data_IF_618243318920
#
_entry.id   IF_618243318920
#
_cell.length_a   1.000
_cell.length_b   1.000
_cell.length_c   1.000
_cell.angle_alpha   90.00
_cell.angle_beta   90.00
_cell.angle_gamma   90.00
#
_symmetry.space_group_name_H-M   'P 1'
#
loop_
_entity.id
_entity.type
_entity.pdbx_description
1 polymer ?
#
# COMPACT_ATOMS: atom_id res chain seq x y z
N UNK A 1 21.80 15.08 -26.49
CA UNK A 1 21.71 15.75 -25.06
C UNK A 1 19.97 15.15 -25.03
N UNK A 2 19.37 15.22 -23.94
CA UNK A 2 17.52 15.13 -23.73
C UNK A 2 17.34 16.58 -24.06
N UNK A 3 16.41 16.40 -24.69
CA UNK A 3 15.30 17.84 -24.66
C UNK A 3 14.27 17.71 -23.94
N UNK A 4 13.66 18.92 -23.34
CA UNK A 4 13.10 18.62 -22.34
C UNK A 4 11.73 19.53 -23.04
N UNK A 5 10.16 19.38 -22.55
CA UNK A 5 9.09 20.96 -22.54
C UNK A 5 8.99 20.62 -21.41
N UNK A 6 8.59 22.41 -21.11
CA UNK A 6 8.21 22.64 -19.92
C UNK A 6 6.99 23.19 -20.11
N UNK A 7 6.02 23.45 -18.72
CA UNK A 7 4.88 23.94 -18.45
C UNK A 7 4.56 24.72 -17.14
N UNK A 8 4.59 25.70 -17.22
CA UNK A 8 4.20 26.51 -16.10
C UNK A 8 3.15 27.12 -16.11
N UNK A 9 2.09 26.96 -14.14
CA UNK A 9 0.74 26.70 -14.29
C UNK A 9 0.86 27.34 -12.78
N UNK A 10 -0.37 28.64 -12.92
CA UNK A 10 -0.24 29.27 -11.32
C UNK A 10 -0.47 28.19 -10.47
N UNK A 11 0.23 28.97 -9.20
CA UNK A 11 0.00 28.10 -7.72
C UNK A 11 -1.84 27.92 -7.20
N UNK A 12 -2.35 26.86 -7.01
CA UNK A 12 -3.35 27.07 -6.48
C UNK A 12 -3.46 28.26 -5.51
N UNK A 13 -4.29 29.08 -5.25
CA UNK A 13 -4.86 30.22 -4.18
C UNK A 13 -5.47 29.98 -3.29
N UNK A 14 -6.94 29.05 -4.06
CA UNK A 14 -7.59 28.56 -3.03
C UNK A 14 -7.66 27.14 -2.30
N UNK A 15 -7.88 26.61 -1.26
CA UNK A 15 -7.75 25.06 -1.00
C UNK A 15 -8.91 24.40 -1.33
N UNK A 16 -9.12 23.19 -1.61
CA UNK A 16 -10.47 22.32 -1.99
C UNK A 16 -10.68 21.63 -1.14
N UNK A 17 -11.91 21.84 -0.79
CA UNK A 17 -13.04 21.11 0.36
C UNK A 17 -12.71 19.17 0.08
N UNK A 18 -12.23 18.54 0.69
CA UNK A 18 -12.09 17.09 0.51
C UNK A 18 -12.74 16.15 1.68
N UNK A 19 -13.16 14.97 1.41
CA UNK A 19 -13.36 14.16 2.30
C UNK A 19 -12.68 14.17 3.80
N UNK A 20 -13.19 14.25 4.59
CA UNK A 20 -12.09 14.23 5.92
C UNK A 20 -11.53 15.00 6.37
N UNK A 21 -11.23 16.06 5.20
CA UNK A 21 -10.47 17.52 5.60
C UNK A 21 -10.34 18.85 5.88
N UNK A 22 -10.65 19.36 7.46
CA UNK A 22 -11.85 20.25 7.84
C UNK A 22 -11.03 21.97 8.09
N UNK A 23 -9.83 21.55 7.93
CA UNK A 23 -8.83 23.07 8.35
C UNK A 23 -8.64 23.56 6.87
N UNK A 24 -8.61 24.89 6.70
CA UNK A 24 -7.88 25.42 5.64
C UNK A 24 -6.44 25.27 5.22
N UNK A 25 -5.56 25.17 6.09
CA UNK A 25 -4.24 24.26 5.63
C UNK A 25 -4.10 22.93 4.66
N UNK A 26 -5.32 21.99 5.42
CA UNK A 26 -5.57 20.76 4.77
C UNK A 26 -6.21 20.79 3.00
N UNK A 27 -7.14 21.38 3.63
CA UNK A 27 -7.69 22.01 1.92
C UNK A 27 -6.65 22.83 1.05
N UNK A 28 -5.87 24.04 1.69
CA UNK A 28 -4.89 24.31 0.31
C UNK A 28 -3.87 23.12 -0.22
N UNK A 29 -3.18 21.84 0.69
CA UNK A 29 -2.42 21.07 0.73
C UNK A 29 -2.91 20.02 -0.03
N UNK A 30 -4.45 19.90 -0.01
CA UNK A 30 -5.25 18.83 -1.05
C UNK A 30 -5.60 19.91 -2.57
N UNK A 31 -5.42 20.73 -2.44
CA UNK A 31 -5.17 21.51 -3.87
C UNK A 31 -3.81 21.29 -4.30
N UNK A 32 -2.81 21.52 -3.59
CA UNK A 32 -1.61 21.44 -4.36
C UNK A 32 -1.35 20.04 -4.75
N UNK A 33 -1.63 18.89 -3.55
CA UNK A 33 -1.44 17.60 -4.22
C UNK A 33 -2.90 17.03 -5.28
N UNK A 34 -3.78 17.66 -5.28
CA UNK A 34 -4.41 17.15 -6.46
C UNK A 34 -3.86 18.09 -7.91
N UNK A 35 -3.67 19.13 -7.88
CA UNK A 35 -2.61 19.77 -9.04
C UNK A 35 -1.16 18.88 -9.53
N UNK A 36 -0.89 18.78 -8.52
CA UNK A 36 0.77 17.79 -8.82
C UNK A 36 0.30 16.43 -9.49
N UNK A 37 -0.79 15.95 -8.78
CA UNK A 37 -1.51 14.53 -9.72
C UNK A 37 -1.70 14.57 -10.78
N UNK A 38 -2.65 15.72 -10.96
CA UNK A 38 -3.28 15.70 -12.48
C UNK A 38 -2.14 16.00 -13.41
N UNK A 39 -1.01 16.46 -13.15
CA UNK A 39 0.28 16.88 -13.97
C UNK A 39 0.95 15.64 -13.83
N UNK A 40 0.93 14.97 -12.91
CA UNK A 40 2.10 14.03 -12.91
C UNK A 40 1.45 12.47 -13.68
N UNK A 41 -0.37 12.90 -14.00
CA UNK A 41 -0.73 11.63 -14.60
C UNK A 41 -0.71 11.74 -16.09
N UNK A 42 -0.40 13.35 -16.23
CA UNK A 42 -0.35 13.98 -17.75
C UNK A 42 1.00 13.91 -18.14
N UNK A 43 1.88 13.15 -17.50
CA UNK A 43 3.58 13.05 -17.96
C UNK A 43 4.12 13.98 -17.72
N UNK A 44 4.22 14.74 -16.53
CA UNK A 44 4.63 16.05 -16.30
C UNK A 44 5.26 16.23 -14.94
N UNK A 45 6.86 16.18 -14.78
CA UNK A 45 7.61 15.85 -13.34
C UNK A 45 7.62 17.49 -12.44
N UNK A 46 7.56 17.37 -11.77
CA UNK A 46 7.17 18.59 -10.37
C UNK A 46 9.22 19.04 -10.59
N UNK A 47 9.03 20.36 -11.02
CA UNK A 47 10.62 20.95 -11.06
C UNK A 47 10.41 21.77 -9.57
N UNK A 48 9.56 23.06 -9.48
CA UNK A 48 10.02 23.86 -8.43
C UNK A 48 8.93 24.84 -8.49
N UNK A 49 8.51 25.26 -7.34
CA UNK A 49 7.14 26.97 -7.35
C UNK A 49 8.37 27.95 -7.82
N UNK A 50 8.04 29.06 -7.58
CA UNK A 50 8.50 30.16 -8.04
C UNK A 50 7.74 31.81 -7.92
N UNK A 51 8.15 32.50 -7.27
CA UNK A 51 7.55 33.84 -6.91
C UNK A 51 8.02 34.96 -8.00
N UNK A 52 7.16 35.28 -9.18
CA UNK A 52 7.91 36.32 -9.83
C UNK A 52 6.75 37.62 -10.36
N UNK A 53 7.27 38.59 -10.59
CA UNK A 53 6.47 39.76 -10.91
C UNK A 53 6.17 39.53 -11.96
N UNK A 54 4.73 40.05 -12.42
CA UNK A 54 3.50 39.96 -13.32
C UNK A 54 3.65 41.56 -13.22
N UNK A 55 3.40 41.91 -14.03
CA UNK A 55 3.38 43.83 -14.82
C UNK A 55 1.52 43.47 -15.62
N UNK A 56 1.17 43.87 -15.23
CA UNK A 56 -0.21 44.10 -15.74
C UNK A 56 -0.90 45.42 -15.48
N UNK A 57 -1.78 45.43 -16.73
CA UNK A 57 -2.76 47.34 -17.27
C UNK A 57 -3.17 47.31 -15.45
N UNK A 58 -2.68 48.95 -14.78
CA UNK A 58 -3.96 49.13 -13.70
C UNK A 58 -4.38 50.61 -14.40
N UNK A 59 -5.81 50.82 -14.68
CA UNK A 59 -6.48 51.54 -15.11
C UNK A 59 -6.82 51.91 -16.84
N UNK A 60 -6.51 53.43 -17.14
CA UNK A 60 -6.59 53.58 -18.32
C UNK A 60 -4.99 53.52 -18.84
N UNK A 61 -3.77 53.66 -18.20
CA UNK A 61 -2.68 53.91 -18.38
C UNK A 61 -1.61 53.88 -18.06
N UNK A 62 -1.98 52.84 -16.82
CA UNK A 62 -1.11 52.72 -15.25
C UNK A 62 -1.18 51.25 -16.21
N UNK A 63 0.44 50.46 -15.20
CA UNK A 63 0.67 49.54 -15.20
C UNK A 63 0.79 49.38 -13.85
N UNK A 64 0.82 48.04 -13.07
CA UNK A 64 1.00 47.45 -11.60
C UNK A 64 1.81 45.93 -11.67
N UNK A 65 2.13 45.83 -10.76
CA UNK A 65 3.48 44.94 -10.31
C UNK A 65 2.77 44.21 -9.73
N UNK A 66 2.23 42.74 -10.00
CA UNK A 66 1.91 41.41 -9.11
C UNK A 66 2.58 40.67 -8.82
N UNK A 67 2.47 40.38 -7.68
CA UNK A 67 3.49 38.63 -7.59
C UNK A 67 2.64 37.92 -7.20
N UNK A 68 3.03 36.93 -8.20
CA UNK A 68 2.48 35.24 -8.66
C UNK A 68 3.35 34.25 -8.24
N UNK A 69 2.75 33.38 -7.34
CA UNK A 69 3.20 31.99 -7.45
C UNK A 69 2.60 31.23 -8.33
N UNK A 70 3.55 30.38 -9.37
CA UNK A 70 3.69 29.44 -10.16
C UNK A 70 4.17 27.82 -10.20
N UNK A 71 3.82 26.92 -10.33
CA UNK A 71 5.07 25.62 -10.43
C UNK A 71 4.90 25.55 -11.96
N UNK A 72 6.63 25.05 -11.82
CA UNK A 72 6.88 24.54 -12.79
C UNK A 72 7.18 23.31 -13.18
N UNK A 73 7.20 22.78 -14.20
CA UNK A 73 6.99 21.33 -14.69
C UNK A 73 7.60 21.43 -15.90
N UNK A 74 8.34 19.93 -16.05
CA UNK A 74 9.03 19.96 -17.30
C UNK A 74 8.71 17.96 -17.61
N UNK A 75 8.48 17.63 -19.18
CA UNK A 75 8.21 16.87 -19.62
C UNK A 75 9.60 16.22 -20.56
N UNK A 76 10.42 15.13 -20.53
CA UNK A 76 11.11 14.79 -21.56
C UNK A 76 10.37 14.49 -22.83
N UNK A 77 10.82 14.95 -24.22
CA UNK A 77 10.62 14.92 -25.42
C UNK A 77 11.39 13.63 -26.04
N UNK A 78 10.50 12.59 -26.28
CA UNK A 78 11.48 11.74 -27.48
C UNK A 78 12.43 12.06 -28.29
N UNK A 79 13.55 11.62 -27.71
CA UNK A 79 14.93 11.47 -29.29
C UNK A 79 14.33 10.33 -29.38
N UNK A 80 14.39 10.71 -30.63
CA UNK A 80 13.77 9.87 -31.90
C UNK A 80 14.34 8.07 -31.03
N UNK A 81 13.18 7.48 -31.21
CA UNK A 81 13.57 5.87 -30.60
C UNK A 81 14.52 5.47 -31.09
N UNK A 82 15.55 5.92 -29.97
CA UNK A 82 17.22 4.77 -29.99
C UNK A 82 15.93 3.21 -29.52
N UNK A 83 16.20 1.86 -30.10
CA UNK A 83 15.37 1.02 -29.32
C UNK A 83 15.70 0.63 -28.10
N UNK A 84 14.69 0.64 -27.29
CA UNK A 84 14.93 0.46 -26.03
C UNK A 84 15.42 -0.85 -26.31
N UNK A 85 16.39 -1.58 -25.43
CA UNK A 85 16.97 -3.24 -25.41
C UNK A 85 15.29 -3.57 -24.78
N UNK A 86 14.61 -4.31 -25.26
CA UNK A 86 13.84 -5.24 -25.41
C UNK A 86 14.40 -6.37 -23.89
N UNK A 87 13.74 -6.27 -22.90
CA UNK A 87 13.84 -7.24 -21.60
C UNK A 87 14.08 -8.44 -22.00
N UNK A 88 15.66 -9.07 -21.84
CA UNK A 88 15.72 -10.53 -22.99
C UNK A 88 14.47 -11.27 -22.10
N UNK A 89 13.38 -12.10 -23.08
CA UNK A 89 12.32 -12.96 -22.73
C UNK A 89 13.09 -13.67 -21.67
N UNK A 90 12.67 -13.90 -20.05
CA UNK A 90 13.18 -14.75 -19.73
C UNK A 90 12.93 -16.33 -20.23
N UNK A 91 13.55 -16.57 -20.49
CA UNK A 91 13.34 -18.03 -21.20
C UNK A 91 12.62 -18.94 -20.06
N UNK A 92 11.48 -19.44 -20.44
CA UNK A 92 10.28 -19.86 -19.29
C UNK A 92 11.21 -21.57 -19.03
N UNK A 93 12.27 -21.62 -18.30
CA UNK A 93 13.12 -22.96 -17.93
C UNK A 93 11.76 -23.25 -16.60
N UNK A 94 11.32 -24.44 -17.18
CA UNK A 94 10.11 -24.97 -16.79
C UNK A 94 10.77 -25.25 -14.78
N UNK A 95 10.25 -24.83 -14.11
CA UNK A 95 10.76 -24.83 -12.53
C UNK A 95 10.02 -26.36 -12.26
N UNK A 96 11.30 -26.94 -11.23
CA UNK A 96 10.67 -28.24 -10.80
C UNK A 96 9.55 -28.28 -10.20
N UNK A 97 8.50 -29.33 -10.10
CA UNK A 97 7.60 -29.26 -9.21
C UNK A 97 7.89 -30.57 -8.37
N UNK A 98 7.78 -29.90 -7.25
CA UNK A 98 7.96 -30.51 -5.85
C UNK A 98 7.14 -31.84 -6.29
N UNK A 99 7.97 -33.21 -5.86
CA UNK A 99 7.45 -34.44 -6.04
C UNK A 99 6.33 -34.89 -4.99
N UNK A 100 5.62 -35.08 -4.32
CA UNK A 100 5.27 -35.52 -3.11
C UNK A 100 6.43 -36.55 -2.19
N UNK A 101 6.05 -36.28 -0.60
CA UNK A 101 6.82 -37.26 -0.25
C UNK A 101 6.09 -38.08 0.43
N UNK A 102 6.36 -38.98 1.55
CA UNK A 102 5.28 -40.13 1.83
C UNK A 102 4.87 -39.60 2.78
N UNK A 103 4.86 -38.51 3.38
CA UNK A 103 3.91 -38.08 4.33
C UNK A 103 2.28 -37.13 3.51
N UNK A 104 2.22 -37.16 2.70
CA UNK A 104 1.42 -36.60 1.75
C UNK A 104 0.10 -38.20 1.41
N UNK A 105 0.27 -38.80 1.51
CA UNK A 105 -1.00 -40.21 1.19
C UNK A 105 -1.23 -40.63 2.89
N UNK A 106 -1.25 -39.87 3.79
CA UNK A 106 -1.41 -40.12 5.31
C UNK A 106 -2.85 -38.79 5.66
N UNK A 107 -3.37 -38.02 4.33
CA UNK A 107 -4.57 -37.33 4.75
C UNK A 107 -5.77 -37.96 4.35
N UNK A 108 -6.37 -39.52 4.95
CA UNK A 108 -7.29 -39.90 5.08
C UNK A 108 -7.59 -40.69 6.37
N UNK A 109 -8.63 -40.89 7.17
CA UNK A 109 -8.64 -41.65 8.14
C UNK A 109 -9.82 -42.48 7.67
N UNK A 110 -9.68 -43.91 7.75
CA UNK A 110 -10.81 -45.04 7.43
C UNK A 110 -11.77 -44.47 8.33
N UNK A 111 -13.01 -44.62 7.85
CA UNK A 111 -14.35 -44.46 8.19
C UNK A 111 -14.42 -45.84 9.34
N UNK A 112 -14.60 -45.55 10.18
CA UNK A 112 -14.89 -46.32 11.23
C UNK A 112 -16.36 -47.29 11.40
N UNK A 113 -16.43 -48.88 11.57
CA UNK A 113 -17.77 -49.23 11.80
C UNK A 113 -18.90 -48.85 12.72
N UNK A 114 -20.00 -48.52 13.06
CA UNK A 114 -21.11 -48.12 13.77
C UNK A 114 -20.75 -48.84 15.19
N UNK A 115 -21.07 -48.35 15.94
CA UNK A 115 -21.45 -48.95 17.22
C UNK A 115 -22.55 -50.10 17.69
N UNK A 116 -21.99 -51.16 18.10
CA UNK A 116 -23.18 -52.18 18.25
C UNK A 116 -23.89 -51.38 19.80
N UNK A 117 -25.12 -51.12 19.95
CA UNK A 117 -26.13 -51.01 21.32
C UNK A 117 -26.77 -51.93 22.07
N UNK A 118 -25.56 -52.46 23.00
CA UNK A 118 -26.05 -53.36 24.02
C UNK A 118 -25.41 -52.84 25.42
N UNK A 119 -26.35 -52.74 26.25
CA UNK A 119 -26.57 -52.02 27.24
C UNK A 119 -26.10 -52.96 28.58
N UNK A 120 -24.73 -52.86 28.66
CA UNK A 120 -23.85 -53.59 30.16
C UNK A 120 -24.64 -53.13 31.43
N UNK A 121 -25.04 -54.08 32.14
CA UNK A 121 -25.51 -54.50 33.30
C UNK A 121 -24.54 -54.17 34.59
N UNK A 122 -24.44 -52.75 35.20
CA UNK A 122 -23.51 -52.85 36.27
C UNK A 122 -23.71 -53.58 37.84
N UNK A 123 -23.09 -54.30 38.18
CA UNK A 123 -22.96 -55.31 39.69
C UNK A 123 -22.32 -53.61 40.49
N UNK A 124 -22.78 -53.79 41.96
CA UNK A 124 -22.34 -52.52 42.56
C UNK A 124 -21.19 -53.31 43.34
N UNK A 125 -19.72 -52.53 43.54
CA UNK A 125 -18.90 -52.84 44.17
C UNK A 125 -18.28 -51.32 44.79
N UNK A 126 -18.67 -51.10 46.39
CA UNK A 126 -17.98 -50.26 47.14
C UNK A 126 -17.02 -50.77 48.02
N UNK A 127 -15.85 -50.30 48.08
CA UNK A 127 -14.49 -50.19 48.97
C UNK A 127 -13.76 -49.13 48.96
N UNK A 128 -13.31 -48.79 50.62
CA UNK A 128 -12.86 -47.57 50.71
C UNK A 128 -11.16 -47.15 51.07
N UNK A 129 -10.93 -46.13 51.18
CA UNK A 129 -9.68 -45.96 50.84
C UNK A 129 -8.75 -46.09 52.82
N UNK A 130 -7.77 -46.79 52.68
CA UNK A 130 -6.42 -47.50 53.25
C UNK A 130 -5.55 -46.34 53.43
N UNK A 131 -4.89 -46.16 54.71
CA UNK A 131 -3.91 -45.21 55.19
C UNK A 131 -1.98 -45.21 54.54
N UNK A 132 -1.71 -44.97 54.76
CA UNK A 132 0.15 -44.21 55.39
C UNK A 132 0.42 -43.10 55.10
N UNK A 133 0.61 -42.85 56.04
CA UNK A 133 1.82 -42.14 57.42
C UNK A 133 3.43 -42.09 56.64
N UNK A 134 3.03 -40.53 56.69
CA UNK A 134 4.35 -39.98 58.21
C UNK A 134 5.51 -39.97 57.54
N UNK A 135 6.09 -38.80 58.92
CA UNK A 135 7.22 -38.97 59.95
C UNK A 135 7.51 -37.27 59.72
N UNK A 136 7.60 -36.95 61.29
CA UNK A 136 8.44 -35.80 62.18
C UNK A 136 9.17 -36.28 62.54
N UNK A 137 10.50 -35.50 62.85
CA UNK A 137 11.69 -36.04 63.70
C UNK A 137 11.71 -35.27 65.22
N UNK A 138 11.92 -36.47 66.13
CA UNK A 138 12.00 -35.85 67.37
C UNK A 138 13.41 -35.83 67.72
N UNK A 139 13.53 -34.64 68.69
CA UNK A 139 14.20 -34.18 69.82
C UNK A 139 15.10 -33.24 70.42
#
# INVERSE_FOLDING_TARGET
>A
MQRYEYKVVPAPQKGTKAKGVKTPEGRFATSIEQLLNQMGQDGWEYQRAELLPSEERSGLTGSTTNWRNVLVFRRALAAGEAPQPTPPEEDSAPTPRPVPGPQDVLSAPPAAPAPISEQPQDPPLSLKPSDEVADEPSR
#
